data_IF_370744345470
#
_entry.id   IF_370744345470
#
_cell.length_a   1.000
_cell.length_b   1.000
_cell.length_c   1.000
_cell.angle_alpha   90.00
_cell.angle_beta   90.00
_cell.angle_gamma   90.00
#
_symmetry.space_group_name_H-M   'P 1'
#
loop_
_entity.id
_entity.type
_entity.pdbx_description
1 polymer ?
#
# COMPACT_ATOMS: atom_id res chain seq x y z
N UNK A 1 -18.05 -8.49 -9.86
CA UNK A 1 -17.15 -8.14 -10.81
C UNK A 1 -16.15 -7.33 -9.85
N UNK A 2 -15.15 -7.33 -10.41
CA UNK A 2 -14.04 -6.58 -9.99
C UNK A 2 -13.47 -6.04 -10.84
N UNK A 3 -12.75 -4.73 -11.01
CA UNK A 3 -11.97 -3.90 -12.10
C UNK A 3 -10.84 -4.13 -11.75
N UNK A 4 -9.59 -5.14 -12.30
CA UNK A 4 -8.47 -5.86 -11.75
C UNK A 4 -7.57 -4.95 -12.84
N UNK A 5 -6.78 -4.16 -12.62
CA UNK A 5 -5.91 -3.46 -13.72
C UNK A 5 -4.40 -4.45 -13.87
N UNK A 6 -3.94 -5.26 -12.95
CA UNK A 6 -3.26 -6.32 -13.22
C UNK A 6 -3.12 -7.87 -11.95
N UNK A 7 -2.37 -8.70 -12.24
CA UNK A 7 -1.98 -9.81 -11.48
C UNK A 7 -0.61 -9.78 -11.82
N UNK A 8 0.01 -9.95 -10.90
CA UNK A 8 1.40 -10.44 -11.35
C UNK A 8 2.44 -10.94 -10.12
N UNK A 9 3.50 -11.73 -10.06
CA UNK A 9 4.10 -12.10 -9.15
C UNK A 9 5.81 -11.54 -9.08
N UNK A 10 6.25 -10.92 -8.23
CA UNK A 10 7.18 -9.98 -7.31
C UNK A 10 7.35 -10.48 -6.14
N UNK A 11 8.76 -9.35 -5.88
CA UNK A 11 8.65 -9.39 -4.30
C UNK A 11 8.09 -7.91 -3.69
N UNK A 12 7.62 -8.07 -2.63
CA UNK A 12 7.00 -6.71 -1.78
C UNK A 12 8.35 -5.97 -1.86
N UNK A 13 8.29 -4.52 -2.15
CA UNK A 13 9.51 -3.47 -2.45
C UNK A 13 9.42 -2.38 -1.20
N UNK A 14 8.46 -2.53 -0.73
CA UNK A 14 7.65 -1.33 0.20
C UNK A 14 7.59 -2.32 1.56
N UNK A 15 7.87 -1.54 2.87
CA UNK A 15 7.72 -1.33 3.96
C UNK A 15 8.14 -2.61 5.07
N UNK A 16 7.53 -3.44 5.99
CA UNK A 16 7.96 -4.19 6.96
C UNK A 16 8.11 -5.85 5.72
N UNK A 17 7.19 -5.64 4.72
CA UNK A 17 7.42 -7.09 4.28
C UNK A 17 8.34 -6.97 2.64
N UNK A 18 9.40 -5.97 3.34
CA UNK A 18 10.12 -5.99 1.76
C UNK A 18 11.17 -6.99 1.36
N UNK A 19 11.41 -7.79 0.37
CA UNK A 19 11.85 -8.46 -0.25
C UNK A 19 11.07 -9.43 -0.04
N UNK A 20 9.66 -9.98 0.72
CA UNK A 20 8.88 -11.25 0.72
C UNK A 20 8.46 -11.02 -0.65
N UNK A 21 8.47 -12.78 -1.41
CA UNK A 21 7.58 -12.85 -2.49
C UNK A 21 5.86 -12.59 -2.21
N UNK A 22 5.52 -12.28 -3.63
CA UNK A 22 3.90 -11.80 -3.24
C UNK A 22 3.40 -11.96 -5.01
N UNK A 23 2.56 -12.18 -4.65
CA UNK A 23 1.47 -11.96 -5.38
C UNK A 23 0.41 -10.86 -5.28
N UNK A 24 0.86 -9.82 -6.49
CA UNK A 24 -0.07 -8.61 -6.23
C UNK A 24 -1.57 -8.83 -7.01
N UNK A 25 -2.73 -8.25 -6.52
CA UNK A 25 -3.91 -7.98 -7.38
C UNK A 25 -3.57 -6.22 -7.44
N UNK A 26 -3.93 -5.87 -8.30
CA UNK A 26 -4.07 -4.51 -8.70
C UNK A 26 -5.43 -3.93 -8.99
N UNK A 27 -5.78 -3.47 -8.23
CA UNK A 27 -7.32 -2.72 -8.43
C UNK A 27 -7.49 -1.57 -9.36
N UNK A 28 -8.42 -1.31 -10.22
CA UNK A 28 -8.21 0.00 -11.04
C UNK A 28 -9.30 0.52 -10.34
N UNK A 29 -9.40 2.30 -10.32
CA UNK A 29 -9.82 3.52 -9.88
C UNK A 29 -9.35 3.23 -8.38
N UNK A 30 -9.56 4.69 -7.79
CA UNK A 30 -8.95 5.83 -6.72
C UNK A 30 -10.05 6.86 -6.50
N UNK A 31 -10.58 6.65 -5.20
CA UNK A 31 -11.23 8.07 -4.59
C UNK A 31 -10.20 9.53 -4.62
N UNK A 32 -9.26 9.33 -4.83
CA UNK A 32 -7.87 10.52 -4.44
C UNK A 32 -7.08 10.38 -5.86
N UNK A 33 -7.28 11.71 -5.69
CA UNK A 33 -5.94 12.43 -7.17
C UNK A 33 -4.53 13.06 -6.67
N UNK A 34 -3.74 12.05 -5.68
CA UNK A 34 -2.50 12.33 -4.88
C UNK A 34 -1.23 13.01 -6.41
N UNK A 35 -0.73 14.36 -6.84
CA UNK A 35 0.19 14.58 -7.90
C UNK A 35 1.46 13.63 -7.18
N UNK A 36 1.62 13.30 -6.57
CA UNK A 36 2.71 11.82 -6.94
C UNK A 36 2.64 10.70 -7.07
N UNK A 37 1.34 10.46 -7.38
CA UNK A 37 0.66 9.20 -7.71
C UNK A 37 2.04 8.43 -8.82
N UNK A 38 2.17 7.24 -8.52
CA UNK A 38 3.12 6.72 -9.36
C UNK A 38 2.54 5.26 -10.22
N UNK A 39 1.29 5.19 -9.71
CA UNK A 39 0.34 3.74 -10.38
C UNK A 39 -0.54 4.16 -11.39
N UNK A 40 -0.40 3.88 -12.75
CA UNK A 40 -1.66 3.95 -13.83
C UNK A 40 -2.65 3.00 -13.68
N UNK A 41 -3.93 3.23 -13.46
CA UNK A 41 -4.71 2.22 -13.40
C UNK A 41 -6.10 2.88 -14.17
N UNK A 42 -5.89 3.54 -15.13
CA UNK A 42 -6.46 3.62 -16.26
C UNK A 42 -7.62 2.45 -16.87
N UNK A 43 -6.75 1.53 -17.01
CA UNK A 43 -7.07 0.18 -17.85
C UNK A 43 -7.32 -0.98 -16.70
N UNK A 44 -8.35 -1.63 -16.91
CA UNK A 44 -8.84 -2.80 -16.33
C UNK A 44 -9.31 -3.58 -17.43
N UNK A 45 -9.63 -5.00 -16.32
CA UNK A 45 -10.50 -6.49 -17.22
C UNK A 45 -11.28 -6.41 -15.91
N UNK A 46 -12.43 -7.40 -16.43
CA UNK A 46 -13.27 -7.37 -15.21
C UNK A 46 -12.95 -8.93 -14.51
N UNK A 47 -13.01 -9.18 -13.80
CA UNK A 47 -12.78 -10.48 -13.25
C UNK A 47 -14.00 -10.84 -11.81
N UNK A 48 -13.93 -11.74 -11.82
CA UNK A 48 -15.02 -12.93 -10.68
C UNK A 48 -13.96 -12.81 -9.85
N UNK A 49 -14.50 -13.05 -8.36
CA UNK A 49 -13.42 -13.54 -7.36
C UNK A 49 -12.86 -15.29 -7.77
N UNK A 50 -13.80 -15.57 -8.18
CA UNK A 50 -13.00 -17.23 -8.81
C UNK A 50 -11.64 -16.99 -9.86
N UNK A 51 -11.69 -15.95 -10.61
CA UNK A 51 -10.96 -15.89 -11.92
C UNK A 51 -9.81 -15.31 -10.71
N UNK A 52 -10.18 -14.48 -10.35
CA UNK A 52 -8.70 -13.89 -9.36
C UNK A 52 -7.99 -14.81 -8.69
N UNK A 53 -8.99 -15.42 -8.02
CA UNK A 53 -8.29 -17.37 -7.15
C UNK A 53 -7.06 -17.76 -7.83
N UNK A 54 -7.65 -18.01 -9.04
CA UNK A 54 -7.87 -19.31 -10.09
C UNK A 54 -6.06 -18.24 -10.44
N UNK A 55 -6.08 -16.92 -11.40
CA UNK A 55 -5.07 -16.47 -11.23
C UNK A 55 -3.95 -16.24 -9.69
N UNK A 56 -4.04 -15.67 -9.25
CA UNK A 56 -3.06 -16.28 -7.94
C UNK A 56 -2.45 -17.37 -7.66
N UNK A 57 -3.24 -18.26 -7.43
CA UNK A 57 -2.95 -19.70 -7.51
C UNK A 57 -2.22 -20.17 -8.68
N UNK A 58 -2.09 -19.51 -10.05
CA UNK A 58 -1.47 -20.20 -11.40
C UNK A 58 -0.12 -19.36 -11.01
N UNK A 59 -0.02 -18.21 -10.50
CA UNK A 59 1.38 -17.61 -10.41
C UNK A 59 2.32 -18.12 -9.58
N UNK A 60 1.74 -18.52 -8.24
CA UNK A 60 1.91 -19.30 -6.99
C UNK A 60 1.30 -20.34 -6.62
N UNK A 61 1.73 -21.61 -6.13
CA UNK A 61 1.06 -22.69 -5.30
C UNK A 61 1.44 -22.64 -4.01
N UNK A 62 2.60 -21.63 -3.42
CA UNK A 62 3.36 -21.62 -2.13
C UNK A 62 2.72 -20.96 -1.28
N UNK A 63 2.13 -21.41 -0.09
CA UNK A 63 1.45 -20.67 0.96
C UNK A 63 2.05 -19.89 1.83
N UNK A 64 3.62 -19.76 1.27
CA UNK A 64 4.33 -18.97 1.91
C UNK A 64 4.06 -17.45 1.31
N UNK A 65 3.93 -17.62 0.04
CA UNK A 65 3.81 -16.36 -0.90
C UNK A 65 2.70 -15.25 -0.55
N UNK A 66 2.80 -13.88 0.08
CA UNK A 66 1.84 -13.11 0.00
C UNK A 66 1.13 -13.01 -0.70
N UNK A 67 -0.59 -12.34 -0.82
CA UNK A 67 -1.24 -12.02 -1.43
C UNK A 67 -1.31 -10.69 -1.09
N UNK A 68 -1.20 -9.45 -2.03
CA UNK A 68 -0.85 -8.23 -1.84
C UNK A 68 -2.11 -7.66 -2.32
N UNK A 69 -3.24 -7.26 -1.66
CA UNK A 69 -4.46 -6.60 -2.63
C UNK A 69 -3.69 -4.88 -2.31
N UNK A 70 -4.07 -4.35 -3.50
CA UNK A 70 -3.13 -2.92 -4.19
C UNK A 70 -3.86 -2.71 -5.08
N UNK A 71 -3.48 -1.24 -5.72
CA UNK A 71 -4.05 -0.67 -6.92
C UNK A 71 -4.04 0.86 -6.64
N UNK A 72 -5.25 1.42 -7.35
CA UNK A 72 -5.44 2.33 -7.01
C UNK A 72 -6.09 2.52 -5.58
N UNK A 73 -7.42 2.13 -5.19
CA UNK A 73 -8.04 1.93 -3.32
C UNK A 73 -8.57 0.43 -3.58
N UNK A 74 -7.80 -0.31 -3.07
CA UNK A 74 -8.37 -1.56 -3.18
C UNK A 74 -9.95 -1.57 -2.13
N UNK A 75 -10.03 -0.80 -1.23
CA UNK A 75 -11.07 -0.97 -0.05
C UNK A 75 -12.21 -0.37 -0.69
N UNK A 76 -12.70 0.35 -2.27
CA UNK A 76 -13.45 0.24 -2.68
C UNK A 76 -13.75 -0.54 -3.36
N UNK A 77 -13.35 -2.00 -3.67
CA UNK A 77 -13.32 -2.94 -4.48
C UNK A 77 -13.83 -4.21 -3.91
N UNK A 78 -12.45 -4.57 -2.79
CA UNK A 78 -12.41 -5.80 -1.82
C UNK A 78 -13.90 -6.03 -0.84
N UNK A 79 -14.22 -6.86 -0.58
CA UNK A 79 -15.71 -7.34 -0.02
C UNK A 79 -15.35 -8.44 0.82
N UNK A 80 -16.40 -9.21 1.79
CA UNK A 80 -16.40 -10.25 2.15
C UNK A 80 -16.22 -11.45 1.23
N UNK A 81 -16.84 -11.44 0.40
CA UNK A 81 -16.60 -12.47 -0.68
C UNK A 81 -15.37 -12.99 -1.84
N UNK A 82 -14.84 -11.76 -1.67
CA UNK A 82 -13.55 -11.80 -2.40
C UNK A 82 -12.08 -12.69 -1.40
N UNK A 83 -12.70 -11.80 -0.17
CA UNK A 83 -11.66 -12.01 1.02
C UNK A 83 -11.59 -13.70 1.23
N UNK A 84 -12.95 -14.22 1.52
CA UNK A 84 -13.25 -15.31 1.63
C UNK A 84 -13.00 -16.68 0.57
N UNK A 85 -13.04 -15.69 -1.10
CA UNK A 85 -12.34 -16.70 -1.79
C UNK A 85 -10.91 -16.60 -2.03
N UNK A 86 -10.14 -15.91 -1.42
CA UNK A 86 -8.62 -15.75 -1.40
C UNK A 86 -7.97 -16.58 -0.48
N UNK A 87 -8.99 -16.66 0.50
CA UNK A 87 -8.17 -17.33 1.75
C UNK A 87 -8.43 -19.17 1.28
N UNK A 88 -9.02 -19.17 0.32
CA UNK A 88 -9.01 -20.61 0.12
C UNK A 88 -7.79 -21.51 -0.38
N UNK A 89 -6.96 -19.85 -0.76
CA UNK A 89 -5.27 -20.41 -1.47
C UNK A 89 -4.59 -21.06 -0.11
N UNK A 90 -5.26 -20.62 1.01
CA UNK A 90 -4.00 -20.63 2.32
C UNK A 90 -2.63 -19.62 2.61
N UNK A 91 -3.11 -18.53 1.63
CA UNK A 91 -1.95 -17.80 1.79
C UNK A 91 -2.00 -16.77 2.76
N UNK A 92 -1.35 -15.92 3.10
CA UNK A 92 -1.27 -14.31 3.93
C UNK A 92 -1.94 -13.56 2.66
N UNK A 93 -3.31 -12.99 3.35
CA UNK A 93 -3.91 -12.05 3.00
C UNK A 93 -3.14 -10.61 3.29
N UNK A 94 -3.00 -9.59 2.37
CA UNK A 94 -2.20 -8.75 3.03
C UNK A 94 -2.89 -7.31 1.90
N UNK A 95 -3.46 -6.01 2.81
CA UNK A 95 -3.88 -4.94 1.93
C UNK A 95 -3.04 -3.76 2.29
N UNK A 96 -2.68 -2.87 1.01
CA UNK A 96 -2.26 -1.38 1.09
C UNK A 96 -3.83 -0.84 0.94
N UNK A 97 -3.90 0.07 1.34
CA UNK A 97 -4.62 1.26 1.47
C UNK A 97 -4.78 2.58 2.19
N UNK A 98 -5.09 3.93 1.37
CA UNK A 98 -5.47 4.87 1.95
C UNK A 98 -6.09 5.03 3.18
N UNK A 99 -7.11 4.19 4.10
CA UNK A 99 -7.78 4.00 5.30
C UNK A 99 -8.85 4.81 5.08
N UNK A 100 -9.23 5.28 4.14
CA UNK A 100 -10.40 6.40 4.04
C UNK A 100 -12.28 5.60 4.20
N UNK A 101 -11.77 4.37 3.99
CA UNK A 101 -13.17 3.13 3.42
C UNK A 101 -12.90 2.04 4.57
N UNK A 102 -13.97 1.15 5.12
CA UNK A 102 -13.79 0.01 5.99
C UNK A 102 -13.30 -1.07 5.47
N UNK A 103 -12.73 -1.98 6.04
CA UNK A 103 -12.27 -3.19 5.29
C UNK A 103 -13.09 -4.25 5.79
N UNK A 104 -13.27 -5.35 5.02
CA UNK A 104 -13.64 -6.51 5.21
C UNK A 104 -12.82 -7.28 6.58
N UNK A 105 -13.20 -8.13 7.21
CA UNK A 105 -12.79 -8.80 8.03
C UNK A 105 -12.38 -10.16 7.51
N UNK A 106 -10.94 -10.52 8.17
CA UNK A 106 -10.28 -11.85 7.48
C UNK A 106 -9.06 -11.22 6.61
N UNK A 107 -8.85 -10.39 5.96
CA UNK A 107 -7.21 -9.83 6.27
C UNK A 107 -6.17 -9.40 7.57
N UNK A 108 -5.18 -10.67 6.79
CA UNK A 108 -3.94 -10.95 8.25
C UNK A 108 -3.38 -9.60 8.34
N UNK A 109 -2.77 -8.82 7.12
CA UNK A 109 -2.29 -7.36 7.26
C UNK A 109 -2.46 -6.36 6.56
N UNK A 110 -2.34 -5.26 7.65
CA UNK A 110 -3.33 -4.05 6.70
C UNK A 110 -2.39 -2.97 6.96
N UNK A 111 -1.41 -2.45 5.70
CA UNK A 111 -0.59 -1.34 5.67
C UNK A 111 -1.58 0.09 5.10
N UNK A 112 -1.62 0.56 6.21
CA UNK A 112 -2.58 2.07 6.26
C UNK A 112 -1.52 3.37 5.42
N UNK A 113 -1.74 3.93 4.20
CA UNK A 113 -0.97 4.85 3.75
C UNK A 113 -1.79 5.77 3.73
N UNK A 114 -1.80 7.02 4.64
CA UNK A 114 -2.92 7.93 4.37
C UNK A 114 -2.53 8.99 3.71
N UNK A 115 -2.90 10.28 3.45
CA UNK A 115 -2.95 11.02 2.33
C UNK A 115 -3.15 12.80 2.97
N UNK A 116 -2.78 13.56 2.83
CA UNK A 116 -2.96 15.17 3.04
C UNK A 116 -4.32 15.34 2.97
N UNK A 117 -4.97 15.52 3.98
CA UNK A 117 -6.50 16.30 3.42
C UNK A 117 -7.40 15.23 3.74
N UNK A 118 -6.99 14.36 4.00
CA UNK A 118 -8.10 13.04 4.11
C UNK A 118 -8.39 12.41 5.29
N UNK A 119 -9.81 11.82 5.87
CA UNK A 119 -9.84 11.46 6.96
C UNK A 119 -9.96 9.53 6.99
N UNK A 120 -8.77 9.12 7.71
CA UNK A 120 -8.54 8.09 7.96
C UNK A 120 -9.92 7.87 9.05
N UNK A 121 -10.45 6.37 8.30
CA UNK A 121 -11.53 5.74 9.21
C UNK A 121 -10.93 4.37 9.49
N UNK A 122 -10.07 3.62 9.47
CA UNK A 122 -9.48 2.15 9.97
C UNK A 122 -9.48 2.80 11.47
N UNK A 123 -9.83 1.59 12.84
CA UNK A 123 -9.86 1.80 14.44
C UNK A 123 -8.01 1.29 14.61
N UNK A 124 -7.47 0.64 13.49
CA UNK A 124 -5.87 0.32 13.44
C UNK A 124 -5.27 -0.20 12.16
N UNK A 125 -4.08 -0.56 12.07
CA UNK A 125 -3.11 -0.77 11.43
C UNK A 125 -2.22 -2.04 11.34
N UNK A 126 -1.55 -2.57 10.67
CA UNK A 126 -0.57 -3.19 11.20
C UNK A 126 0.72 -2.64 10.88
N UNK A 127 0.60 -1.50 9.92
CA UNK A 127 1.91 -0.85 9.08
C UNK A 127 1.23 0.45 9.16
N UNK A 128 1.79 1.31 9.12
CA UNK A 128 1.19 3.21 9.03
C UNK A 128 3.00 3.34 7.53
N UNK A 129 2.26 3.59 6.65
CA UNK A 129 3.29 4.07 5.58
C UNK A 129 2.81 5.06 5.45
N UNK A 130 3.98 6.32 5.48
CA UNK A 130 3.81 7.34 5.26
C UNK A 130 4.81 7.65 3.86
N UNK A 131 3.91 8.35 2.04
CA UNK A 131 4.94 8.71 1.60
C UNK A 131 5.29 10.45 2.03
N UNK A 132 6.60 10.32 2.38
CA UNK A 132 7.57 11.84 2.71
C UNK A 132 7.49 12.47 1.78
N UNK A 133 7.01 13.88 1.88
CA UNK A 133 7.24 15.07 0.59
C UNK A 133 7.82 15.62 0.87
N UNK A 134 9.06 15.96 0.01
CA UNK A 134 10.48 16.90 -0.52
C UNK A 134 9.68 18.21 0.09
N UNK A 135 10.78 19.07 1.09
CA UNK A 135 9.97 19.74 1.32
C UNK A 135 10.20 21.16 -0.21
N UNK A 136 9.40 21.83 -0.13
CA UNK A 136 9.79 22.89 -1.52
C UNK A 136 10.14 24.01 -0.74
N UNK A 137 11.44 24.45 -1.17
CA UNK A 137 11.90 26.22 -1.10
C UNK A 137 11.13 27.27 -1.46
N UNK A 138 10.20 26.53 -2.41
CA UNK A 138 9.14 28.25 -2.73
C UNK A 138 8.04 28.33 -1.99
N UNK A 139 8.65 29.11 -1.14
CA UNK A 139 7.24 30.00 -0.20
C UNK A 139 5.78 30.38 -0.95
N UNK A 140 6.10 30.09 -2.28
CA UNK A 140 4.66 30.43 -2.78
C UNK A 140 3.52 29.12 -3.04
N UNK A 141 4.24 27.98 -2.89
CA UNK A 141 3.88 26.37 -3.20
C UNK A 141 3.88 25.51 -1.94
N UNK A 142 4.96 25.98 -1.01
CA UNK A 142 5.04 25.50 0.53
C UNK A 142 3.72 24.90 0.82
N UNK A 143 3.42 23.68 1.00
CA UNK A 143 2.77 23.14 1.49
C UNK A 143 3.44 23.04 2.89
N UNK A 144 2.43 22.81 4.57
CA UNK A 144 2.72 22.75 5.53
C UNK A 144 3.68 22.10 5.52
N UNK A 145 4.69 21.93 6.54
CA UNK A 145 5.52 20.37 6.76
C UNK A 145 4.21 19.10 6.78
N UNK A 146 4.59 18.10 6.20
CA UNK A 146 3.82 17.10 6.70
C UNK A 146 3.84 16.57 7.97
N UNK A 147 2.76 17.02 8.48
CA UNK A 147 2.42 16.09 10.09
C UNK A 147 2.85 14.80 10.29
N UNK A 148 3.64 14.08 10.44
CA UNK A 148 4.06 12.73 10.20
C UNK A 148 3.29 12.18 11.51
N UNK A 149 3.81 13.17 12.89
CA UNK A 149 3.16 12.76 13.99
C UNK A 149 1.98 12.98 13.94
N UNK A 150 1.45 13.31 13.49
CA UNK A 150 -0.31 13.58 13.79
C UNK A 150 -1.00 12.03 13.31
N UNK A 151 -0.42 11.59 12.36
CA UNK A 151 -1.16 10.12 11.29
C UNK A 151 -0.58 9.18 12.74
N UNK A 152 0.90 9.21 12.95
CA UNK A 152 1.02 8.06 14.31
C UNK A 152 0.06 8.10 15.04
N UNK A 153 -0.78 9.58 15.65
CA UNK A 153 -1.77 9.51 16.24
C UNK A 153 -3.07 8.92 16.38
N UNK A 154 -3.27 9.21 14.82
CA UNK A 154 -4.43 8.93 14.33
C UNK A 154 -5.22 7.51 13.69
N UNK A 155 -3.80 7.16 13.72
CA UNK A 155 -3.70 5.81 12.83
C UNK A 155 -3.02 4.88 13.58
N UNK A 156 -3.26 3.86 15.12
CA UNK A 156 -2.21 3.11 15.48
C UNK A 156 -1.84 1.65 14.91
N UNK A 157 -0.49 1.63 14.84
CA UNK A 157 0.01 0.70 13.89
C UNK A 157 1.10 0.16 14.58
N UNK A 158 1.31 -0.93 14.62
CA UNK A 158 2.50 -1.83 15.37
C UNK A 158 4.04 -1.30 14.75
N UNK A 159 4.18 -0.90 13.15
CA UNK A 159 5.38 -0.73 12.29
C UNK A 159 5.15 0.38 12.11
N UNK A 160 5.92 1.68 11.92
CA UNK A 160 5.90 2.91 11.64
C UNK A 160 6.87 3.32 10.61
N UNK A 161 6.62 3.82 9.33
CA UNK A 161 7.37 3.56 7.94
C UNK A 161 7.12 5.55 7.66
N UNK A 162 8.59 5.68 6.92
CA UNK A 162 8.49 6.52 6.23
C UNK A 162 8.84 6.18 5.00
N UNK A 163 8.45 6.62 3.59
CA UNK A 163 8.74 6.66 2.53
C UNK A 163 8.87 7.77 1.89
N UNK A 164 10.57 7.96 1.11
CA UNK A 164 11.02 8.90 0.23
C UNK A 164 9.93 8.56 -1.02
N UNK A 165 9.55 10.19 -1.38
CA UNK A 165 8.35 10.52 -2.55
C UNK A 165 9.25 10.30 -3.69
N UNK A 166 9.07 8.98 -4.54
CA UNK A 166 9.67 8.80 -5.75
C UNK A 166 11.49 8.45 -5.82
N UNK A 167 11.52 7.86 -4.07
CA UNK A 167 13.11 8.04 -4.32
C UNK A 167 13.95 9.14 -4.48
N UNK A 168 13.58 10.71 -4.11
CA UNK A 168 14.10 11.90 -4.60
C UNK A 168 14.34 12.22 -3.54
N UNK A 169 13.77 12.15 -1.98
CA UNK A 169 14.42 13.02 -0.85
C UNK A 169 14.79 12.33 0.63
N UNK A 170 15.29 11.29 0.07
CA UNK A 170 15.87 9.93 0.71
C UNK A 170 16.91 10.52 1.40
N UNK A 171 17.83 11.29 1.60
CA UNK A 171 18.73 12.26 2.78
C UNK A 171 17.93 12.75 3.81
N UNK A 172 16.43 13.40 3.09
CA UNK A 172 15.87 14.09 4.30
C UNK A 172 15.16 13.50 4.99
N UNK A 173 14.73 11.81 4.28
CA UNK A 173 13.33 10.71 5.57
C UNK A 173 14.81 9.95 6.30
N UNK A 174 16.01 10.00 5.82
CA UNK A 174 16.95 9.40 6.40
C UNK A 174 17.32 10.37 8.10
N UNK A 175 17.36 11.84 7.76
CA UNK A 175 17.89 13.05 8.70
C UNK A 175 16.69 12.92 9.53
N UNK A 176 15.56 13.25 9.49
CA UNK A 176 14.14 12.84 10.12
C UNK A 176 13.87 11.52 10.80
N UNK A 177 14.52 10.42 10.05
CA UNK A 177 14.43 8.60 11.01
C UNK A 177 15.70 9.11 12.40
N UNK A 178 16.71 10.09 12.17
CA UNK A 178 17.93 9.43 13.30
C UNK A 178 17.41 10.47 14.28
N UNK A 179 16.44 11.67 14.21
CA UNK A 179 15.65 12.56 15.06
C UNK A 179 14.68 11.52 15.51
N UNK A 180 13.84 10.58 15.12
CA UNK A 180 12.60 9.94 15.39
C UNK A 180 12.57 8.85 15.36
N UNK A 181 13.38 8.04 15.95
CA UNK A 181 13.88 6.88 16.14
C UNK A 181 13.06 5.66 15.90
N UNK A 182 11.58 6.28 16.57
CA UNK A 182 10.24 5.28 16.09
C UNK A 182 10.13 4.88 14.94
N UNK A 183 10.23 5.41 13.85
CA UNK A 183 9.69 5.81 12.54
C UNK A 183 11.41 5.02 11.61
N UNK A 184 10.90 3.97 10.93
CA UNK A 184 11.48 3.32 10.14
C UNK A 184 11.69 3.51 8.40
N UNK A 185 13.09 3.20 7.69
CA UNK A 185 13.04 3.47 6.32
C UNK A 185 12.18 2.61 5.68
N UNK A 186 11.45 2.87 4.38
CA UNK A 186 10.69 2.17 3.61
C UNK A 186 11.12 2.80 2.12
N UNK A 187 11.57 1.85 1.39
CA UNK A 187 12.45 2.04 0.11
C UNK A 187 11.67 1.59 -1.22
N UNK A 188 11.21 2.05 -1.70
CA UNK A 188 10.79 1.51 -3.25
C UNK A 188 11.80 1.00 -4.19
N UNK A 189 12.36 -0.52 -3.39
CA UNK A 189 13.07 -1.50 -3.66
C UNK A 189 13.11 -2.01 -4.83
N UNK A 190 11.96 -2.36 -5.31
CA UNK A 190 11.34 -2.42 -6.52
C UNK A 190 11.95 -1.56 -7.90
N UNK A 191 11.95 -0.53 -7.31
CA UNK A 191 12.48 0.35 -8.82
C UNK A 191 14.06 0.44 -8.98
N UNK A 192 14.88 0.31 -7.47
CA UNK A 192 16.31 -0.09 -7.44
C UNK A 192 16.54 -1.10 -8.12
N UNK A 193 15.95 -1.91 -8.21
CA UNK A 193 16.12 -3.60 -9.21
C UNK A 193 15.54 -3.55 -9.82
N UNK A 194 14.82 -2.62 -10.26
CA UNK A 194 14.25 -3.12 -11.89
C UNK A 194 12.50 -3.96 -11.88
N UNK A 195 12.73 -3.97 -10.67
CA UNK A 195 11.48 -5.44 -10.77
C UNK A 195 10.14 -4.69 -10.88
N UNK A 196 8.88 -5.17 -11.09
CA UNK A 196 7.22 -5.19 -10.98
C UNK A 196 7.42 -5.12 -9.35
#
# INVERSE_FOLDING_TARGET
MYRVNEIFFSLQGEGFHTGQAAVFVRFSGCNLRCPFCDTDFGTYSEMTAAEIVSEVQRLSDDPRVLVILTGGEPSLQVDDTLVAALRTTGKRLCIETNGTHPLPAGIDWITCSPKEGTRVILPRADELKIVYLPHTSDASTAAPPQDVEHWATQVPATHLYLQPCSCQNTAEVINYILRHPHWHLSLQTHKYLNIR
#
